data_IF_746106036386
#
_entry.id   IF_746106036386
#
_cell.length_a   1.000
_cell.length_b   1.000
_cell.length_c   1.000
_cell.angle_alpha   90.00
_cell.angle_beta   90.00
_cell.angle_gamma   90.00
#
_symmetry.space_group_name_H-M   'P 1'
#
loop_
_entity.id
_entity.type
_entity.pdbx_description
1 polymer ?
#
# COMPACT_ATOMS: atom_id res chain seq x y z
N UNK A 1 -81.26 -46.51 -66.87
CA UNK A 1 -80.46 -45.72 -67.99
C UNK A 1 -80.57 -43.67 -67.38
N UNK A 2 -81.17 -43.23 -67.51
CA UNK A 2 -81.33 -41.60 -66.64
C UNK A 2 -80.86 -41.41 -65.58
N UNK A 3 -81.21 -42.17 -64.76
CA UNK A 3 -80.89 -42.06 -63.46
C UNK A 3 -79.18 -41.95 -63.20
N UNK A 4 -78.74 -43.15 -63.56
CA UNK A 4 -77.21 -43.62 -63.76
C UNK A 4 -76.27 -42.00 -64.61
N UNK A 5 -76.88 -41.62 -65.59
CA UNK A 5 -76.83 -40.33 -66.00
C UNK A 5 -76.55 -39.13 -65.08
N UNK A 6 -77.53 -38.67 -64.44
CA UNK A 6 -77.70 -37.88 -63.43
C UNK A 6 -76.81 -37.89 -62.30
N UNK A 7 -76.14 -39.08 -61.93
CA UNK A 7 -75.29 -39.54 -60.87
C UNK A 7 -74.02 -38.97 -60.95
N UNK A 8 -73.67 -39.11 -62.29
CA UNK A 8 -72.60 -38.90 -63.08
C UNK A 8 -72.37 -37.62 -63.21
N UNK A 9 -73.51 -36.86 -63.80
CA UNK A 9 -73.58 -35.31 -63.95
C UNK A 9 -72.97 -34.74 -62.47
N UNK A 10 -73.92 -35.19 -61.58
CA UNK A 10 -73.91 -34.26 -60.22
C UNK A 10 -72.37 -34.87 -59.67
N UNK A 11 -72.00 -35.90 -59.84
CA UNK A 11 -70.23 -36.49 -59.58
C UNK A 11 -69.33 -35.31 -60.54
N UNK A 12 -69.30 -35.52 -61.76
CA UNK A 12 -68.53 -34.17 -62.69
C UNK A 12 -68.72 -32.76 -61.95
N UNK A 13 -69.79 -32.22 -61.36
CA UNK A 13 -69.95 -30.87 -61.18
C UNK A 13 -69.41 -30.59 -59.90
N UNK A 14 -69.21 -31.77 -59.28
CA UNK A 14 -68.45 -32.28 -58.01
C UNK A 14 -67.01 -31.64 -57.85
N UNK A 15 -66.57 -32.53 -58.69
CA UNK A 15 -65.20 -32.50 -59.26
C UNK A 15 -64.56 -31.30 -59.49
N UNK A 16 -65.59 -30.81 -60.59
CA UNK A 16 -65.12 -29.67 -60.82
C UNK A 16 -65.07 -28.38 -60.00
N UNK A 17 -65.91 -28.57 -59.01
CA UNK A 17 -65.54 -27.44 -57.40
C UNK A 17 -64.85 -27.85 -56.96
N UNK A 18 -64.18 -29.02 -56.27
CA UNK A 18 -63.42 -28.96 -55.82
C UNK A 18 -61.86 -28.97 -56.43
N UNK A 19 -62.24 -28.99 -57.85
CA UNK A 19 -61.06 -28.50 -58.80
C UNK A 19 -60.60 -26.81 -58.43
N UNK A 20 -61.91 -26.14 -58.29
CA UNK A 20 -61.93 -25.09 -58.11
C UNK A 20 -61.57 -24.75 -57.34
N UNK A 21 -61.36 -25.29 -55.80
CA UNK A 21 -61.04 -24.57 -54.68
C UNK A 21 -60.01 -25.02 -54.81
N UNK A 22 -59.48 -26.34 -54.74
CA UNK A 22 -57.82 -26.48 -54.90
C UNK A 22 -57.26 -25.61 -56.06
N UNK A 23 -57.28 -24.98 -57.14
CA UNK A 23 -56.80 -23.91 -57.93
C UNK A 23 -56.60 -22.68 -57.04
N UNK A 24 -57.54 -22.67 -55.91
CA UNK A 24 -57.64 -21.01 -55.69
C UNK A 24 -56.93 -21.30 -54.19
N UNK A 25 -56.86 -22.41 -53.62
CA UNK A 25 -55.89 -22.58 -52.42
C UNK A 25 -53.90 -22.76 -53.09
N UNK A 26 -54.22 -23.62 -54.02
CA UNK A 26 -52.94 -23.64 -55.35
C UNK A 26 -52.27 -21.85 -55.20
N UNK A 27 -53.50 -20.76 -55.76
CA UNK A 27 -53.06 -19.13 -55.57
C UNK A 27 -53.00 -18.97 -54.67
N UNK A 28 -53.56 -19.15 -53.54
CA UNK A 28 -53.31 -18.60 -52.13
C UNK A 28 -51.95 -18.58 -51.77
N UNK A 29 -51.36 -20.24 -51.57
CA UNK A 29 -50.06 -20.81 -51.54
C UNK A 29 -49.12 -20.37 -52.14
N UNK A 30 -48.91 -19.61 -53.25
CA UNK A 30 -48.32 -19.28 -54.16
C UNK A 30 -47.84 -17.98 -53.91
N UNK A 31 -49.09 -17.65 -53.38
CA UNK A 31 -48.60 -16.08 -53.08
C UNK A 31 -47.64 -16.01 -51.76
N UNK A 32 -48.43 -17.08 -50.46
CA UNK A 32 -47.62 -16.90 -49.03
C UNK A 32 -46.21 -17.62 -49.74
N UNK A 33 -45.73 -17.95 -50.54
CA UNK A 33 -44.58 -18.81 -50.99
C UNK A 33 -43.64 -17.48 -51.77
N UNK A 34 -44.36 -16.61 -52.07
CA UNK A 34 -43.54 -15.53 -53.07
C UNK A 34 -43.26 -14.46 -51.38
N UNK A 35 -44.29 -13.92 -50.89
CA UNK A 35 -43.38 -13.61 -49.89
C UNK A 35 -42.47 -14.24 -48.80
N UNK A 36 -43.13 -15.40 -48.30
CA UNK A 36 -41.63 -15.67 -47.32
C UNK A 36 -40.66 -15.86 -48.22
N UNK A 37 -40.14 -16.15 -49.37
CA UNK A 37 -38.94 -15.75 -49.80
C UNK A 37 -38.57 -14.74 -50.16
N UNK A 38 -39.51 -13.09 -50.12
CA UNK A 38 -38.87 -12.07 -50.18
C UNK A 38 -38.53 -11.68 -48.63
N UNK A 39 -39.32 -11.91 -47.61
CA UNK A 39 -39.06 -12.29 -45.92
C UNK A 39 -37.44 -12.86 -45.59
N UNK A 40 -37.35 -13.91 -46.05
CA UNK A 40 -35.89 -14.74 -46.54
C UNK A 40 -34.84 -14.16 -47.09
N UNK A 41 -35.27 -13.39 -48.11
CA UNK A 41 -34.46 -12.33 -48.81
C UNK A 41 -33.91 -11.18 -48.39
N UNK A 42 -35.24 -10.75 -47.52
CA UNK A 42 -34.66 -9.42 -46.92
C UNK A 42 -33.78 -9.70 -45.41
N UNK A 43 -34.16 -10.94 -44.93
CA UNK A 43 -33.63 -11.40 -43.65
C UNK A 43 -31.90 -11.36 -44.27
N UNK A 44 -32.07 -12.39 -45.17
CA UNK A 44 -30.92 -12.53 -45.13
C UNK A 44 -29.51 -11.22 -45.46
N UNK A 45 -30.02 -10.46 -46.14
CA UNK A 45 -29.35 -9.11 -46.42
C UNK A 45 -28.87 -8.86 -45.13
N UNK A 46 -30.21 -8.70 -44.18
CA UNK A 46 -30.14 -7.84 -43.05
C UNK A 46 -28.80 -8.34 -42.33
N UNK A 47 -29.06 -9.71 -42.10
CA UNK A 47 -27.97 -10.63 -41.43
C UNK A 47 -26.93 -10.44 -41.64
N UNK A 48 -26.35 -10.42 -43.27
CA UNK A 48 -24.91 -9.87 -43.93
C UNK A 48 -24.56 -8.51 -43.10
N UNK A 49 -25.26 -7.73 -43.49
CA UNK A 49 -24.82 -6.45 -42.77
C UNK A 49 -24.45 -5.93 -41.53
N UNK A 50 -24.92 -7.15 -40.28
CA UNK A 50 -24.81 -7.10 -38.88
C UNK A 50 -23.72 -7.65 -38.88
N UNK A 51 -23.43 -9.29 -39.39
CA UNK A 51 -22.25 -9.81 -39.67
C UNK A 51 -21.13 -9.00 -39.77
N UNK A 52 -20.60 -8.35 -40.94
CA UNK A 52 -19.84 -7.30 -41.30
C UNK A 52 -19.84 -6.29 -40.09
N UNK A 53 -20.81 -5.32 -39.75
CA UNK A 53 -20.50 -4.59 -38.58
C UNK A 53 -20.02 -5.43 -37.20
N UNK A 54 -20.37 -6.52 -36.96
CA UNK A 54 -19.65 -6.72 -35.88
C UNK A 54 -18.65 -8.08 -35.95
N UNK A 55 -17.93 -8.33 -37.24
CA UNK A 55 -16.42 -8.30 -37.47
C UNK A 55 -15.77 -6.56 -37.37
N UNK A 56 -16.03 -5.89 -38.09
CA UNK A 56 -15.48 -4.12 -37.44
C UNK A 56 -15.48 -3.67 -36.31
N UNK A 57 -16.61 -4.19 -35.60
CA UNK A 57 -16.79 -4.00 -34.03
C UNK A 57 -15.65 -4.59 -33.14
N UNK A 58 -15.34 -6.38 -33.41
CA UNK A 58 -14.60 -7.38 -33.43
C UNK A 58 -12.79 -6.45 -33.53
N UNK A 59 -12.91 -6.99 -34.81
CA UNK A 59 -11.33 -5.94 -34.73
C UNK A 59 -10.96 -4.74 -34.27
N UNK A 60 -11.92 -3.80 -33.92
CA UNK A 60 -11.77 -2.58 -33.38
C UNK A 60 -11.64 -2.81 -31.80
N UNK A 61 -11.98 -3.69 -31.10
CA UNK A 61 -11.81 -4.27 -29.50
C UNK A 61 -10.50 -5.17 -29.38
N UNK A 62 -9.84 -6.15 -30.75
CA UNK A 62 -8.79 -6.47 -30.64
C UNK A 62 -7.63 -5.53 -30.84
N UNK A 63 -8.14 -4.49 -31.97
CA UNK A 63 -7.14 -2.97 -31.75
C UNK A 63 -6.83 -2.60 -30.72
N UNK A 64 -7.81 -2.41 -29.73
CA UNK A 64 -8.13 -1.80 -28.41
C UNK A 64 -7.35 -2.35 -27.26
N UNK A 65 -7.35 -3.63 -27.74
CA UNK A 65 -6.77 -4.73 -26.40
C UNK A 65 -5.19 -4.79 -26.41
N UNK A 66 -4.65 -4.82 -27.90
CA UNK A 66 -3.10 -4.68 -28.55
C UNK A 66 -2.95 -3.32 -27.33
N UNK A 67 -3.23 -2.55 -28.27
CA UNK A 67 -2.97 -0.93 -27.89
C UNK A 67 -2.53 -0.77 -26.31
N UNK A 68 -3.76 -1.30 -25.31
CA UNK A 68 -3.60 -1.60 -23.97
C UNK A 68 -2.42 -2.47 -23.22
N UNK A 69 -2.23 -3.12 -24.10
CA UNK A 69 -1.53 -4.10 -24.48
C UNK A 69 -0.03 -3.52 -24.03
N UNK A 70 0.40 -2.90 -25.11
CA UNK A 70 1.54 -2.40 -25.50
C UNK A 70 1.75 -1.26 -24.54
N UNK A 71 0.77 -0.23 -23.99
CA UNK A 71 0.84 0.91 -23.31
C UNK A 71 1.06 0.74 -21.96
N UNK A 72 0.62 -0.84 -21.69
CA UNK A 72 1.17 -1.57 -19.88
C UNK A 72 1.99 -1.87 -20.48
N UNK A 73 2.96 -2.62 -21.47
CA UNK A 73 4.15 -3.14 -21.22
C UNK A 73 5.73 -1.72 -21.65
N UNK A 74 5.21 -1.00 -22.28
CA UNK A 74 6.19 0.70 -22.16
C UNK A 74 6.10 1.08 -20.83
N UNK A 75 4.77 1.24 -19.96
CA UNK A 75 4.74 1.54 -18.90
C UNK A 75 5.39 1.14 -17.85
N UNK A 76 5.29 -0.52 -17.71
CA UNK A 76 6.12 -1.11 -17.08
C UNK A 76 7.29 -0.75 -17.05
N UNK A 77 8.59 -0.46 -18.11
CA UNK A 77 9.71 -0.71 -18.64
C UNK A 77 9.87 1.05 -17.94
N UNK A 78 9.00 1.82 -18.14
CA UNK A 78 9.81 3.15 -17.81
C UNK A 78 9.35 3.16 -15.73
N UNK A 79 8.43 2.52 -15.42
CA UNK A 79 8.21 2.37 -13.74
C UNK A 79 9.91 1.50 -13.40
N UNK A 80 10.16 0.59 -13.91
CA UNK A 80 11.24 -0.21 -13.47
C UNK A 80 12.28 0.63 -13.79
N UNK A 81 12.48 1.64 -14.73
CA UNK A 81 13.83 2.44 -14.95
C UNK A 81 13.97 3.84 -13.23
N UNK A 82 12.37 3.88 -13.37
CA UNK A 82 12.30 5.01 -12.43
C UNK A 82 12.76 4.11 -11.18
N UNK A 83 12.19 3.24 -10.70
CA UNK A 83 12.59 2.47 -9.25
C UNK A 83 14.05 2.30 -9.21
N UNK A 84 14.37 1.90 -10.55
CA UNK A 84 16.12 1.84 -10.15
C UNK A 84 17.10 3.18 -10.09
N UNK A 85 16.65 4.08 -11.33
CA UNK A 85 16.73 5.67 -10.57
C UNK A 85 17.00 5.86 -9.37
N UNK A 86 15.19 5.82 -8.57
CA UNK A 86 15.35 5.79 -7.26
C UNK A 86 16.21 5.24 -6.60
N UNK A 87 16.35 3.77 -5.98
CA UNK A 87 17.66 3.31 -6.04
C UNK A 87 18.88 3.94 -5.68
N UNK A 88 19.24 4.32 -6.69
CA UNK A 88 20.57 4.64 -7.13
C UNK A 88 20.74 6.33 -6.34
N UNK A 89 19.42 6.98 -6.74
CA UNK A 89 19.71 8.09 -5.93
C UNK A 89 19.86 7.90 -4.12
N UNK A 90 19.06 6.92 -3.63
CA UNK A 90 18.92 6.73 -2.19
C UNK A 90 20.04 6.19 -1.89
N UNK A 91 20.74 5.70 -2.34
CA UNK A 91 22.08 4.86 -2.41
C UNK A 91 23.21 6.03 -2.05
N UNK A 92 22.98 6.91 -3.73
CA UNK A 92 24.12 8.41 -4.09
C UNK A 92 23.82 9.25 -2.54
N UNK A 93 22.83 9.21 -2.00
CA UNK A 93 22.44 10.09 -0.51
C UNK A 93 23.23 9.73 0.46
N UNK A 94 23.00 8.45 0.96
CA UNK A 94 23.49 7.33 2.48
C UNK A 94 24.93 7.61 1.97
N UNK A 95 25.33 7.52 0.96
CA UNK A 95 26.79 7.05 0.57
C UNK A 95 27.42 8.71 0.99
N UNK A 96 27.67 9.79 0.58
CA UNK A 96 27.74 10.86 0.74
C UNK A 96 27.23 12.21 1.52
N UNK A 97 26.15 11.81 1.88
CA UNK A 97 25.43 12.38 2.64
C UNK A 97 25.28 11.95 4.06
N UNK A 98 25.01 10.70 4.00
CA UNK A 98 24.06 10.53 5.36
C UNK A 98 24.68 9.01 5.59
N UNK A 99 26.68 9.06 5.37
CA UNK A 99 26.84 8.16 6.01
C UNK A 99 26.46 6.82 6.73
N UNK A 100 25.99 5.55 6.82
CA UNK A 100 25.45 4.71 7.67
C UNK A 100 26.78 4.36 7.95
N UNK A 101 27.18 3.53 8.95
CA UNK A 101 28.43 2.74 9.35
C UNK A 101 28.31 1.81 10.40
N UNK A 102 28.00 0.55 10.15
CA UNK A 102 27.91 -0.30 11.44
C UNK A 102 29.25 0.18 12.32
N UNK A 103 28.51 0.44 13.23
CA UNK A 103 29.71 0.45 14.82
C UNK A 103 30.07 -1.14 14.96
N UNK A 104 31.43 -1.89 13.99
CA UNK A 104 31.79 -3.13 15.07
C UNK A 104 31.98 -2.52 16.31
N UNK A 105 31.09 -3.16 17.52
CA UNK A 105 31.92 -3.14 18.80
C UNK A 105 33.48 -3.37 18.24
N UNK A 106 34.37 -2.59 18.72
CA UNK A 106 35.84 -2.70 18.73
C UNK A 106 36.19 -3.51 19.87
N UNK A 107 36.47 -5.26 19.50
CA UNK A 107 36.71 -6.11 20.73
C UNK A 107 38.06 -5.88 20.88
N UNK A 108 39.29 -4.89 19.94
CA UNK A 108 40.40 -4.71 20.61
C UNK A 108 40.40 -4.06 21.35
N UNK A 109 39.96 -3.87 22.59
CA UNK A 109 40.74 -2.72 24.03
C UNK A 109 40.11 -2.47 24.97
N UNK A 110 39.37 -3.05 25.45
CA UNK A 110 38.93 -2.43 26.73
C UNK A 110 38.97 -3.26 27.95
N UNK A 111 39.84 -3.22 28.87
CA UNK A 111 39.79 -3.80 30.65
C UNK A 111 38.66 -4.88 30.75
N UNK A 112 39.24 -5.93 31.38
CA UNK A 112 38.45 -7.05 32.01
C UNK A 112 37.48 -6.85 32.94
N UNK A 113 36.96 -5.70 33.43
CA UNK A 113 35.56 -5.78 34.09
C UNK A 113 34.65 -5.54 32.71
N UNK A 114 35.05 -5.07 32.26
CA UNK A 114 34.01 -4.87 31.01
C UNK A 114 33.34 -5.63 30.57
N UNK A 115 34.60 -6.69 30.39
CA UNK A 115 34.21 -8.14 29.26
C UNK A 115 33.50 -9.26 30.66
N UNK A 116 33.53 -8.96 32.07
CA UNK A 116 32.81 -9.40 32.68
C UNK A 116 31.00 -9.01 32.90
N UNK A 117 31.09 -7.95 32.47
CA UNK A 117 29.93 -6.95 33.11
C UNK A 117 28.87 -7.22 31.40
N UNK A 118 29.65 -7.64 30.02
CA UNK A 118 29.42 -8.35 29.09
C UNK A 118 28.78 -9.24 29.03
N UNK A 119 29.82 -10.46 30.20
CA UNK A 119 29.31 -11.78 29.73
C UNK A 119 28.21 -11.75 30.88
N UNK A 120 27.95 -11.18 31.72
CA UNK A 120 26.89 -11.24 32.35
C UNK A 120 25.53 -10.62 32.22
N UNK A 121 25.62 -9.74 30.99
CA UNK A 121 24.51 -8.73 30.49
C UNK A 121 24.17 -9.70 29.25
N UNK A 122 24.79 -10.25 28.79
CA UNK A 122 24.79 -11.84 27.43
C UNK A 122 24.05 -12.99 28.38
N UNK A 123 24.28 -13.48 30.10
CA UNK A 123 23.76 -14.28 30.91
C UNK A 123 22.43 -13.97 30.77
N UNK A 124 21.83 -12.80 31.21
CA UNK A 124 21.03 -12.27 31.17
C UNK A 124 19.92 -11.96 30.04
N UNK A 125 20.03 -12.56 28.86
CA UNK A 125 19.39 -11.92 27.80
C UNK A 125 18.89 -13.39 27.12
N UNK A 126 19.78 -14.88 27.55
CA UNK A 126 18.97 -15.81 27.31
C UNK A 126 17.64 -16.05 28.08
N UNK A 127 16.56 -16.46 27.49
CA UNK A 127 15.41 -16.69 27.75
C UNK A 127 15.14 -18.52 27.64
N UNK A 128 15.03 -19.27 28.56
CA UNK A 128 14.39 -20.52 28.38
C UNK A 128 12.85 -20.57 28.08
N UNK A 129 12.96 -21.12 27.03
CA UNK A 129 11.32 -21.88 26.30
C UNK A 129 11.41 -22.70 26.07
N UNK A 130 10.39 -23.51 26.05
CA UNK A 130 10.37 -25.32 25.69
C UNK A 130 11.40 -26.17 25.67
N UNK A 131 12.03 -26.12 26.65
CA UNK A 131 13.41 -27.00 26.74
C UNK A 131 14.61 -26.53 26.10
N UNK A 132 15.09 -25.50 25.53
CA UNK A 132 15.86 -24.87 24.75
C UNK A 132 16.33 -23.58 25.37
N UNK A 133 17.52 -23.23 25.07
CA UNK A 133 17.67 -21.65 25.38
C UNK A 133 17.54 -20.94 24.52
N UNK A 134 17.15 -19.92 24.18
CA UNK A 134 16.77 -19.37 23.37
C UNK A 134 17.24 -18.07 23.03
N UNK A 135 18.16 -17.75 22.57
CA UNK A 135 18.97 -16.15 22.90
C UNK A 135 18.55 -15.20 21.96
N UNK A 136 17.86 -14.56 22.68
CA UNK A 136 17.44 -13.16 21.96
C UNK A 136 17.97 -12.08 21.95
N UNK A 137 18.88 -12.49 21.27
CA UNK A 137 20.09 -11.17 21.11
C UNK A 137 19.14 -9.82 20.02
N UNK A 138 18.52 -9.00 20.45
CA UNK A 138 17.79 -7.97 19.46
C UNK A 138 19.62 -7.27 19.00
N UNK A 139 19.69 -8.31 18.17
CA UNK A 139 20.66 -7.48 16.51
C UNK A 139 21.52 -6.00 17.32
N UNK A 140 22.67 -6.96 18.16
CA UNK A 140 23.60 -5.63 19.21
C UNK A 140 24.54 -4.86 17.00
N UNK A 141 23.49 -4.66 16.47
CA UNK A 141 24.16 -3.88 15.20
C UNK A 141 24.14 -2.35 15.61
N UNK A 142 25.23 -1.58 16.31
CA UNK A 142 24.76 -0.38 16.55
C UNK A 142 25.07 0.47 15.07
N UNK A 143 24.62 1.30 14.89
CA UNK A 143 24.54 2.01 13.77
C UNK A 143 24.89 3.44 13.79
N UNK A 144 25.76 3.90 13.23
CA UNK A 144 26.24 5.83 13.56
C UNK A 144 25.93 5.77 11.71
N UNK A 145 24.48 7.29 12.14
CA UNK A 145 24.64 8.03 11.06
C UNK A 145 25.86 9.53 10.77
N UNK A 146 26.46 9.48 10.05
CA UNK A 146 27.62 10.75 9.97
C UNK A 146 28.06 10.47 11.11
N UNK A 147 28.12 10.53 12.38
CA UNK A 147 28.90 10.49 13.64
C UNK A 147 28.52 10.21 15.14
N UNK A 148 27.26 10.56 15.16
CA UNK A 148 26.20 9.90 16.35
C UNK A 148 26.10 8.54 16.49
N UNK A 149 25.85 7.39 17.45
CA UNK A 149 25.80 6.39 17.37
C UNK A 149 24.09 5.74 17.91
N UNK A 150 23.49 5.07 17.45
CA UNK A 150 22.22 4.40 17.50
C UNK A 150 22.11 3.15 18.02
N UNK A 151 21.33 2.67 19.04
CA UNK A 151 21.18 1.36 19.43
C UNK A 151 20.01 1.24 18.98
N UNK A 152 19.67 -0.08 18.41
CA UNK A 152 18.39 -0.11 17.36
C UNK A 152 17.55 -0.67 18.54
N UNK A 153 16.69 0.86 18.61
CA UNK A 153 14.98 0.65 18.77
C UNK A 153 14.20 0.90 20.60
N UNK A 154 15.40 0.60 21.05
CA UNK A 154 14.72 0.85 22.77
C UNK A 154 15.64 2.13 23.18
N UNK A 155 14.89 2.80 23.06
CA UNK A 155 15.55 4.24 23.62
C UNK A 155 15.01 4.70 25.33
N UNK A 156 14.24 3.31 26.05
CA UNK A 156 14.18 3.61 27.20
C UNK A 156 14.71 3.18 28.23
N UNK A 157 16.07 2.61 27.84
CA UNK A 157 17.40 2.71 29.07
C UNK A 157 17.79 3.96 29.21
N UNK A 158 18.11 4.93 28.38
CA UNK A 158 18.63 6.06 28.44
C UNK A 158 17.53 7.51 29.23
N UNK A 159 16.06 6.82 29.31
CA UNK A 159 15.10 8.19 29.46
C UNK A 159 15.60 7.92 31.55
N UNK A 160 15.62 7.84 31.99
CA UNK A 160 16.69 8.18 33.38
C UNK A 160 17.92 9.23 33.43
N UNK A 161 17.90 10.07 32.46
CA UNK A 161 18.99 10.73 31.95
C UNK A 161 18.33 12.19 33.33
N UNK A 162 17.36 12.83 32.48
CA UNK A 162 17.01 14.15 33.41
C UNK A 162 16.86 13.89 34.93
N UNK A 163 16.56 12.93 35.37
CA UNK A 163 16.60 13.03 36.77
C UNK A 163 18.53 12.66 37.22
N UNK A 164 18.91 12.08 36.44
CA UNK A 164 20.84 12.05 36.90
C UNK A 164 21.34 13.53 36.65
N UNK A 165 21.34 14.20 35.59
CA UNK A 165 21.58 15.31 35.04
C UNK A 165 20.78 16.49 36.00
N UNK A 166 19.92 16.60 36.56
CA UNK A 166 19.81 17.49 37.89
C UNK A 166 20.68 17.39 39.20
N UNK A 167 20.66 15.95 39.52
CA UNK A 167 21.44 15.12 40.37
C UNK A 167 23.12 15.69 40.39
N UNK A 168 23.51 15.89 39.05
CA UNK A 168 24.78 15.74 38.65
C UNK A 168 25.17 16.93 38.81
N UNK A 169 24.48 18.39 37.76
CA UNK A 169 24.63 19.96 38.03
C UNK A 169 24.79 20.24 39.12
N UNK A 170 24.53 19.69 40.67
CA UNK A 170 24.73 20.52 41.85
C UNK A 170 26.74 19.89 42.11
N UNK A 171 27.09 19.05 41.25
CA UNK A 171 28.52 18.32 42.00
C UNK A 171 28.98 18.95 40.89
N UNK A 172 30.25 20.08 40.62
CA UNK A 172 30.94 21.15 39.45
C UNK A 172 32.25 20.35 39.25
N UNK A 173 32.31 18.77 39.38
CA UNK A 173 33.59 18.30 39.38
C UNK A 173 33.79 17.44 37.93
N UNK A 174 33.24 17.42 36.89
CA UNK A 174 33.53 16.54 36.02
C UNK A 174 34.25 17.62 35.14
N UNK A 175 35.17 16.70 34.01
CA UNK A 175 36.15 16.98 33.38
C UNK A 175 35.49 17.31 31.63
N UNK A 176 35.85 18.34 31.14
CA UNK A 176 35.28 18.97 29.66
C UNK A 176 34.45 18.08 28.77
N UNK A 177 36.11 16.77 28.72
CA UNK A 177 36.01 16.02 27.60
C UNK A 177 35.35 14.69 27.60
N UNK A 178 35.05 14.16 28.88
CA UNK A 178 33.90 12.94 28.97
C UNK A 178 32.46 13.47 28.97
N UNK A 179 31.89 14.50 28.56
CA UNK A 179 30.27 14.26 28.87
C UNK A 179 29.93 14.29 27.33
N UNK A 180 30.29 12.85 26.88
CA UNK A 180 29.36 12.19 25.82
C UNK A 180 28.13 11.43 26.54
N UNK A 181 26.79 12.61 26.82
CA UNK A 181 25.89 11.84 27.24
C UNK A 181 25.04 11.33 26.34
N UNK A 182 24.68 9.98 26.53
CA UNK A 182 23.86 9.09 25.53
C UNK A 182 23.07 9.44 24.93
N UNK A 183 21.88 10.11 25.55
CA UNK A 183 20.50 11.33 25.65
C UNK A 183 21.23 11.66 24.03
N UNK A 184 22.14 12.72 24.22
CA UNK A 184 22.51 14.05 23.25
C UNK A 184 23.26 13.13 21.71
N UNK A 185 23.40 11.95 22.18
CA UNK A 185 24.14 11.47 20.85
C UNK A 185 22.78 10.49 20.28
N UNK A 186 21.73 9.99 20.84
CA UNK A 186 20.57 9.13 20.18
C UNK A 186 19.74 10.65 19.77
N UNK A 187 19.54 11.42 20.41
CA UNK A 187 18.66 12.40 19.56
C UNK A 187 18.90 13.20 18.60
N UNK A 188 21.01 13.44 18.53
CA UNK A 188 21.67 13.94 17.13
C UNK A 188 21.29 12.94 16.34
N UNK A 189 21.11 11.52 16.40
CA UNK A 189 21.43 10.50 15.54
C UNK A 189 19.57 10.64 15.01
N UNK A 190 18.75 10.77 15.69
CA UNK A 190 17.35 10.86 15.37
C UNK A 190 16.84 12.02 14.53
N UNK A 191 17.40 13.10 14.95
CA UNK A 191 17.82 13.84 13.91
C UNK A 191 18.08 13.91 12.70
N UNK A 192 19.01 13.06 12.45
CA UNK A 192 19.70 12.85 11.62
C UNK A 192 18.77 11.93 10.32
N UNK A 193 18.54 11.04 11.36
CA UNK A 193 17.36 9.71 10.28
C UNK A 193 15.58 10.31 10.14
N UNK A 194 15.57 11.43 10.83
CA UNK A 194 14.25 11.98 10.66
C UNK A 194 14.69 12.65 9.18
N UNK A 195 15.60 13.73 9.50
CA UNK A 195 16.47 14.36 7.77
C UNK A 195 16.85 13.26 6.96
N UNK A 196 17.21 11.79 7.12
CA UNK A 196 17.48 11.45 5.69
C UNK A 196 16.10 10.88 5.28
N UNK A 197 14.79 10.28 6.25
CA UNK A 197 13.44 10.06 5.98
C UNK A 197 13.01 11.38 5.38
N UNK A 198 13.19 12.20 5.68
CA UNK A 198 12.02 13.46 5.09
C UNK A 198 12.68 13.47 3.43
N UNK A 199 13.94 13.27 3.18
CA UNK A 199 14.75 13.74 2.11
C UNK A 199 14.95 12.08 0.95
N UNK A 200 14.57 10.93 1.83
CA UNK A 200 14.52 9.71 1.25
C UNK A 200 13.14 10.32 0.42
N UNK A 201 11.74 10.52 1.34
CA UNK A 201 10.43 10.81 0.77
C UNK A 201 10.22 11.20 -0.05
N UNK A 202 11.19 12.28 -0.34
CA UNK A 202 11.44 13.64 -1.35
C UNK A 202 11.39 12.98 -2.47
N UNK A 203 12.86 12.07 -2.93
CA UNK A 203 13.32 11.25 -3.73
C UNK A 203 12.27 10.49 -4.24
N UNK A 204 11.77 9.72 -3.22
CA UNK A 204 10.65 8.28 -3.36
C UNK A 204 9.25 9.09 -4.34
N UNK A 205 9.06 10.19 -3.95
CA UNK A 205 7.63 11.22 -4.64
C UNK A 205 6.41 10.64 -3.56
N UNK A 206 6.73 9.71 -2.22
CA UNK A 206 5.92 9.86 -1.38
C UNK A 206 4.87 10.26 -0.51
N UNK A 207 4.03 10.39 -0.04
CA UNK A 207 3.16 10.73 0.89
C UNK A 207 3.06 9.82 2.55
N UNK A 208 3.62 10.36 3.45
CA UNK A 208 3.83 9.68 4.79
C UNK A 208 2.83 10.41 5.43
N UNK A 209 2.48 9.56 6.45
CA UNK A 209 0.97 9.46 6.89
C UNK A 209 1.35 10.81 8.16
N UNK A 210 2.31 11.24 8.99
CA UNK A 210 2.89 12.01 9.85
C UNK A 210 4.01 12.90 9.39
N UNK A 211 3.41 14.05 9.44
CA UNK A 211 4.78 15.12 9.42
C UNK A 211 5.80 15.03 10.73
N UNK A 212 7.10 14.96 10.34
CA UNK A 212 8.08 14.45 11.34
C UNK A 212 9.19 15.97 11.24
N UNK A 213 9.71 16.23 11.94
CA UNK A 213 10.60 17.83 11.93
C UNK A 213 11.53 17.03 12.95
N UNK A 214 13.13 17.53 12.13
CA UNK A 214 14.45 17.05 13.07
C UNK A 214 14.06 18.03 14.80
N UNK A 215 13.99 18.74 14.83
CA UNK A 215 13.49 20.04 15.64
C UNK A 215 12.98 18.97 17.23
N UNK A 216 12.22 17.96 16.66
CA UNK A 216 11.31 17.24 17.46
C UNK A 216 12.37 16.73 18.25
N UNK A 217 13.55 16.26 17.76
CA UNK A 217 14.37 15.84 18.37
C UNK A 217 15.77 16.51 19.02
N UNK A 218 15.82 17.33 18.64
CA UNK A 218 16.15 18.71 19.37
C UNK A 218 15.97 19.14 20.81
N UNK A 219 14.61 19.39 20.79
CA UNK A 219 14.33 19.43 22.55
C UNK A 219 14.06 18.62 23.10
N UNK A 220 14.70 18.17 24.39
CA UNK A 220 14.50 17.48 25.70
C UNK A 220 13.61 18.22 26.50
N UNK A 221 12.73 18.30 26.71
CA UNK A 221 11.77 19.07 27.46
C UNK A 221 10.75 17.93 28.16
N UNK A 222 9.79 16.93 27.37
CA UNK A 222 9.25 15.74 27.92
C UNK A 222 9.86 14.59 27.69
N UNK A 223 9.54 13.46 28.29
CA UNK A 223 9.63 12.18 27.29
C UNK A 223 8.50 11.50 26.55
N UNK A 224 7.30 12.44 26.84
CA UNK A 224 6.16 11.69 26.38
C UNK A 224 6.51 12.43 24.85
N UNK A 225 7.29 13.36 24.92
CA UNK A 225 6.68 14.18 23.64
C UNK A 225 7.79 13.18 22.48
N UNK A 226 9.33 13.04 23.10
CA UNK A 226 9.87 12.56 22.88
C UNK A 226 9.44 11.20 22.01
N UNK A 227 8.92 10.19 23.18
CA UNK A 227 8.66 9.09 22.68
C UNK A 227 7.40 9.07 21.56
N UNK A 228 6.51 10.23 21.78
CA UNK A 228 5.81 10.30 20.21
C UNK A 228 6.21 10.85 19.01
N UNK A 229 7.38 11.50 19.15
CA UNK A 229 8.13 12.11 17.78
C UNK A 229 9.03 10.59 16.91
N UNK A 230 9.58 9.46 18.20
CA UNK A 230 9.77 8.65 17.81
C UNK A 230 9.11 7.83 17.09
N UNK A 231 7.78 7.57 17.49
CA UNK A 231 6.44 6.84 17.11
C UNK A 231 6.20 7.08 15.55
N UNK A 232 6.24 8.52 15.47
CA UNK A 232 5.78 9.63 14.41
C UNK A 232 7.05 8.75 13.19
N UNK A 233 8.45 8.90 13.38
CA UNK A 233 9.37 8.59 12.76
C UNK A 233 9.17 6.98 12.30
N UNK A 234 9.17 6.21 13.15
CA UNK A 234 8.70 4.79 12.92
C UNK A 234 7.54 4.45 12.18
N UNK A 235 6.65 4.88 12.49
CA UNK A 235 5.20 5.31 11.82
C UNK A 235 6.01 5.34 10.04
N UNK A 236 6.47 6.15 9.79
CA UNK A 236 6.61 7.08 8.56
C UNK A 236 7.19 5.98 7.43
N UNK A 237 8.77 5.80 8.32
CA UNK A 237 9.75 4.49 8.20
C UNK A 237 8.80 3.39 7.48
N UNK A 238 8.18 2.64 8.19
CA UNK A 238 6.78 1.15 8.02
C UNK A 238 6.46 1.84 6.79
N UNK A 239 5.78 3.18 6.44
CA UNK A 239 5.05 3.58 5.51
C UNK A 239 5.64 3.49 4.06
N UNK A 240 7.00 3.80 4.16
CA UNK A 240 7.71 3.49 3.46
C UNK A 240 7.81 2.29 2.76
N UNK A 241 8.50 1.16 3.40
CA UNK A 241 8.61 0.16 3.65
C UNK A 241 7.69 -0.38 2.62
N UNK A 242 6.73 -0.25 3.31
CA UNK A 242 4.64 -0.86 2.60
C UNK A 242 4.99 -0.08 1.08
N UNK A 243 5.18 0.85 1.21
CA UNK A 243 4.88 1.51 -0.34
C UNK A 243 5.82 0.78 -1.21
N UNK A 244 7.06 0.03 -0.86
CA UNK A 244 8.29 0.07 -1.61
C UNK A 244 8.21 -1.47 -1.23
N UNK A 245 7.16 -2.51 -0.71
CA UNK A 245 7.04 -3.50 -1.07
C UNK A 245 8.32 -4.32 -0.44
N UNK A 246 9.12 -3.82 0.37
CA UNK A 246 9.74 -4.29 1.61
C UNK A 246 9.14 -5.13 2.14
N UNK A 247 9.57 -6.61 2.37
CA UNK A 247 9.13 -8.20 3.03
C UNK A 247 8.58 -7.65 4.34
N UNK A 248 7.28 -7.31 4.99
CA UNK A 248 6.76 -7.07 5.93
C UNK A 248 7.31 -8.24 7.06
N UNK A 249 7.65 -9.25 6.81
CA UNK A 249 7.87 -9.91 8.33
C UNK A 249 9.56 -9.80 8.56
N UNK A 250 10.63 -9.52 8.19
CA UNK A 250 11.73 -8.33 8.30
C UNK A 250 11.52 -7.29 9.09
N UNK A 251 10.23 -6.59 9.03
CA UNK A 251 10.00 -5.05 9.47
C UNK A 251 9.95 -5.58 11.49
N UNK A 252 10.15 -4.11 11.68
CA UNK A 252 9.67 -4.67 13.14
C UNK A 252 9.27 -3.17 13.90
N UNK A 253 8.38 -3.06 14.77
CA UNK A 253 7.49 -2.03 14.80
C UNK A 253 8.64 -0.62 15.33
N UNK A 254 9.43 -0.78 16.43
CA UNK A 254 10.13 0.13 16.87
C UNK A 254 11.98 -0.34 15.97
N UNK A 255 12.09 -0.61 15.18
CA UNK A 255 13.16 -0.88 14.41
C UNK A 255 13.57 -0.12 13.76
N UNK A 256 13.87 1.62 14.26
CA UNK A 256 14.30 2.93 13.07
C UNK A 256 15.17 2.27 12.15
N UNK A 257 16.15 1.84 12.73
CA UNK A 257 17.52 1.80 11.60
C UNK A 257 17.72 0.25 11.25
N UNK A 258 16.91 -0.38 11.02
CA UNK A 258 17.00 -1.90 10.35
C UNK A 258 15.75 -1.81 9.55
N UNK A 259 15.01 -1.03 9.78
CA UNK A 259 13.24 -0.63 8.48
C UNK A 259 14.27 -0.12 8.22
N UNK A 260 14.85 0.77 7.92
CA UNK A 260 15.83 2.30 6.91
C UNK A 260 16.59 1.47 6.37
N UNK A 261 17.65 0.47 6.67
CA UNK A 261 18.46 -0.16 6.17
C UNK A 261 17.68 -1.12 5.24
N UNK A 262 16.79 -2.21 5.21
CA UNK A 262 15.86 -2.44 4.66
C UNK A 262 14.91 -1.90 3.32
N UNK A 263 14.71 -0.80 3.81
CA UNK A 263 14.53 0.21 2.77
C UNK A 263 15.37 1.01 1.45
N UNK A 264 16.57 1.04 2.15
CA UNK A 264 18.01 1.60 1.28
C UNK A 264 18.50 0.60 0.47
N UNK A 265 18.12 -0.74 1.21
CA UNK A 265 19.22 -2.10 1.02
C UNK A 265 18.38 -3.02 0.35
N UNK A 266 17.38 -2.70 -0.48
CA UNK A 266 16.82 -4.18 -0.75
C UNK A 266 17.19 -5.47 -0.85
N UNK A 267 16.67 -6.23 -0.34
CA UNK A 267 17.35 -7.38 -1.07
C UNK A 267 17.31 -8.15 -2.55
N UNK A 268 17.85 -8.85 -3.11
CA UNK A 268 16.94 -8.79 -4.66
C UNK A 268 16.21 -10.42 -4.15
N UNK A 269 15.66 -10.47 -3.59
CA UNK A 269 14.60 -11.76 -3.18
C UNK A 269 14.14 -11.81 -4.43
N UNK A 270 14.50 -13.34 -5.15
CA UNK A 270 13.29 -13.72 -6.30
C UNK A 270 12.54 -14.67 -5.26
N UNK A 271 12.35 -15.00 -4.46
CA UNK A 271 11.72 -15.38 -3.43
C UNK A 271 10.39 -14.90 -2.58
N UNK A 272 9.86 -13.97 -3.18
CA UNK A 272 8.68 -13.20 -2.91
C UNK A 272 7.51 -14.12 -2.32
N UNK A 273 7.96 -14.78 -1.19
CA UNK A 273 6.15 -15.43 -1.29
C UNK A 273 5.48 -14.55 -0.84
N UNK A 274 3.81 -15.04 -1.81
CA UNK A 274 3.06 -13.96 -1.96
C UNK A 274 2.25 -14.05 -1.03
N UNK A 275 2.33 -13.26 0.25
CA UNK A 275 1.41 -13.68 1.23
C UNK A 275 0.12 -13.00 0.63
N UNK A 276 -0.86 -13.92 1.18
CA UNK A 276 -2.27 -13.68 0.90
C UNK A 276 -2.80 -12.39 1.56
N UNK A 277 -3.66 -11.69 1.18
CA UNK A 277 -4.66 -9.78 1.65
C UNK A 277 -4.66 -10.69 3.26
N UNK A 278 -5.08 -11.43 3.64
CA UNK A 278 -5.36 -11.78 5.23
C UNK A 278 -3.90 -11.82 5.80
N UNK A 279 -3.40 -12.71 5.18
CA UNK A 279 -1.81 -12.45 6.03
C UNK A 279 -1.29 -11.37 5.98
N UNK A 280 -1.22 -10.62 5.45
CA UNK A 280 -0.84 -9.00 5.03
C UNK A 280 -1.26 -7.81 5.69
N UNK A 281 -2.59 -8.14 6.29
CA UNK A 281 -3.48 -7.66 7.12
C UNK A 281 -3.15 -7.54 8.55
N UNK A 282 -3.20 -8.75 8.94
CA UNK A 282 -2.32 -9.37 9.93
C UNK A 282 -1.16 -8.78 10.75
N UNK A 283 0.03 -8.91 9.94
CA UNK A 283 1.26 -8.35 9.92
C UNK A 283 1.47 -7.18 9.96
N UNK A 284 0.51 -6.40 9.15
CA UNK A 284 0.79 -4.68 9.39
C UNK A 284 -0.26 -4.44 10.95
N UNK A 285 -1.37 -5.03 11.13
CA UNK A 285 -2.13 -4.82 12.13
C UNK A 285 -0.72 -4.96 13.41
N UNK A 286 0.02 -6.06 13.66
CA UNK A 286 1.46 -6.23 14.21
C UNK A 286 2.32 -5.25 14.59
N UNK A 287 2.14 -4.53 13.56
CA UNK A 287 3.68 -3.58 13.29
C UNK A 287 3.00 -2.06 13.91
N UNK A 288 1.57 -2.18 13.71
CA UNK A 288 0.53 -0.60 13.77
C UNK A 288 0.36 -0.75 15.31
N UNK A 289 0.03 -2.15 16.13
CA UNK A 289 -0.38 -1.48 17.52
C UNK A 289 0.71 -1.42 18.51
N UNK A 290 1.42 -1.41 18.24
CA UNK A 290 2.80 -1.36 19.49
C UNK A 290 3.16 0.30 19.06
N UNK A 291 3.09 0.73 18.03
CA UNK A 291 3.21 2.16 17.68
C UNK A 291 2.02 2.94 18.16
N UNK A 292 1.21 2.36 18.05
CA UNK A 292 0.15 3.33 18.04
C UNK A 292 -0.34 3.76 19.55
N UNK A 293 -0.05 3.22 20.42
CA UNK A 293 0.02 3.26 21.64
C UNK A 293 0.80 4.80 22.56
N UNK A 294 2.15 5.27 21.64
CA UNK A 294 2.54 5.91 21.46
C UNK A 294 2.21 7.17 20.45
N UNK A 295 1.00 7.13 20.41
CA UNK A 295 0.98 7.75 18.98
C UNK A 295 -0.32 8.68 19.77
N UNK A 296 -1.25 8.25 20.54
CA UNK A 296 -2.36 9.09 21.49
C UNK A 296 -1.59 10.73 21.40
N UNK A 297 -2.80 11.31 21.19
CA UNK A 297 -2.43 12.82 21.83
C UNK A 297 -1.84 12.92 23.24
N UNK A 298 -0.78 14.04 23.42
CA UNK A 298 0.19 14.04 24.83
C UNK A 298 -1.54 15.28 25.07
N UNK A 299 -1.45 15.30 25.93
CA UNK A 299 -2.63 16.25 26.58
C UNK A 299 -1.90 17.32 27.54
N UNK A 300 -1.61 18.29 26.67
CA UNK A 300 -0.36 19.12 26.82
C UNK A 300 -1.19 20.47 26.86
N UNK A 301 -1.52 21.26 27.19
CA UNK A 301 -2.48 22.30 27.31
C UNK A 301 -2.27 24.08 26.84
N UNK A 302 -0.63 23.55 26.16
CA UNK A 302 0.31 24.75 26.16
C UNK A 302 0.39 24.50 24.65
N UNK A 303 0.63 23.73 23.53
CA UNK A 303 0.84 23.92 22.63
C UNK A 303 0.35 24.56 21.43
N UNK A 304 1.17 25.73 21.22
CA UNK A 304 0.73 26.71 20.06
C UNK A 304 1.13 26.03 19.11
N UNK A 305 1.57 25.61 18.61
CA UNK A 305 1.93 24.52 16.95
C UNK A 305 0.45 24.21 16.53
N UNK A 306 -0.54 25.50 15.90
CA UNK A 306 -1.40 25.44 15.31
C UNK A 306 -1.86 24.59 14.40
N UNK A 307 -0.30 24.18 13.64
CA UNK A 307 0.23 23.70 12.40
C UNK A 307 0.37 22.32 12.69
N UNK A 308 0.02 21.42 13.61
CA UNK A 308 -0.36 19.91 14.00
C UNK A 308 -1.51 19.34 14.08
N UNK A 309 -2.48 20.30 13.12
CA UNK A 309 -3.38 19.36 12.14
C UNK A 309 -2.44 17.90 11.51
N UNK A 310 -2.52 17.04 12.28
CA UNK A 310 -1.89 15.89 11.58
C UNK A 310 -2.93 15.89 10.13
N UNK A 311 -2.28 15.60 8.75
CA UNK A 311 -2.88 15.58 7.51
C UNK A 311 -4.06 14.64 7.46
N UNK A 312 -5.00 15.17 8.08
CA UNK A 312 -6.40 14.71 7.39
C UNK A 312 -6.54 15.10 5.79
N UNK A 313 -6.38 13.63 5.67
CA UNK A 313 -6.46 13.32 3.99
C UNK A 313 -7.64 14.38 3.48
N UNK A 314 -7.32 15.36 2.92
CA UNK A 314 -8.11 16.31 2.20
C UNK A 314 -7.94 15.72 0.84
N UNK A 315 -9.32 14.83 0.10
CA UNK A 315 -9.48 14.17 -0.59
C UNK A 315 -9.47 15.53 -1.87
N UNK A 316 -8.34 16.32 -2.39
CA UNK A 316 -9.12 17.13 -3.77
C UNK A 316 -9.74 15.95 -4.73
N UNK A 317 -11.02 15.57 -4.69
CA UNK A 317 -11.32 15.25 -5.20
C UNK A 317 -11.82 16.00 -6.29
N UNK A 318 -11.17 15.65 -7.62
CA UNK A 318 -10.89 16.51 -8.80
C UNK A 318 -11.79 16.37 -9.71
N UNK A 319 -12.45 17.63 -10.51
CA UNK A 319 -13.85 17.64 -11.12
C UNK A 319 -14.94 18.25 -10.39
N UNK A 320 -14.62 20.14 -10.85
CA UNK A 320 -16.06 20.85 -10.51
C UNK A 320 -16.36 21.14 -11.91
N UNK A 321 -17.30 19.88 -12.09
CA UNK A 321 -18.13 20.01 -13.31
C UNK A 321 -19.18 21.00 -13.09
N UNK A 322 -19.57 21.75 -13.81
CA UNK A 322 -21.20 22.36 -13.34
C UNK A 322 -21.98 21.74 -14.17
N UNK A 323 -23.07 21.18 -13.37
CA UNK A 323 -24.79 21.50 -13.61
C UNK A 323 -25.88 20.33 -14.37
N UNK A 324 -26.58 20.29 -13.37
CA UNK A 324 -28.30 19.86 -13.68
C UNK A 324 -28.71 18.54 -13.46
N UNK A 325 -29.38 18.31 -12.10
CA UNK A 325 -30.65 18.02 -12.10
C UNK A 325 -31.26 17.19 -11.29
N UNK A 326 -32.62 17.51 -10.42
CA UNK A 326 -32.51 16.88 -9.42
C UNK A 326 -33.42 15.64 -9.38
N UNK A 327 -32.90 14.29 -8.36
CA UNK A 327 -33.28 13.15 -8.51
C UNK A 327 -33.26 12.70 -6.57
N UNK A 328 -34.45 11.90 -6.18
CA UNK A 328 -35.14 12.28 -5.21
C UNK A 328 -34.23 11.66 -3.79
N UNK A 329 -33.87 12.60 -2.86
CA UNK A 329 -33.26 11.89 -1.90
C UNK A 329 -33.64 10.75 -0.85
N UNK A 330 -32.97 9.14 -0.76
CA UNK A 330 -33.58 8.02 -0.06
C UNK A 330 -32.93 8.69 1.84
N UNK A 331 -33.96 8.26 2.82
CA UNK A 331 -33.95 8.85 4.07
C UNK A 331 -32.49 7.87 4.65
N UNK A 332 -32.27 8.95 5.76
CA UNK A 332 -30.55 8.31 6.19
C UNK A 332 -30.66 7.21 7.46
N UNK A 333 -29.61 6.40 6.85
CA UNK A 333 -29.81 4.66 7.91
C UNK A 333 -28.56 5.26 8.52
N UNK A 334 -28.75 5.04 9.82
CA UNK A 334 -28.15 5.15 10.84
C UNK A 334 -26.59 4.94 10.98
N UNK A 335 -25.59 5.82 10.98
CA UNK A 335 -24.04 5.48 11.19
C UNK A 335 -23.90 4.84 12.16
N UNK A 336 -23.22 3.67 11.92
CA UNK A 336 -22.59 2.80 12.91
C UNK A 336 -21.34 3.35 12.40
N UNK A 337 -20.63 4.00 13.08
CA UNK A 337 -19.75 4.52 13.28
C UNK A 337 -18.52 2.83 13.75
N UNK A 338 -17.90 2.61 12.57
CA UNK A 338 -17.01 1.78 12.87
C UNK A 338 -15.48 2.52 12.15
N UNK A 339 -14.82 3.13 12.96
CA UNK A 339 -13.77 3.81 13.01
C UNK A 339 -12.45 3.26 13.51
N UNK A 340 -12.29 2.15 12.86
CA UNK A 340 -10.89 1.91 12.68
C UNK A 340 -10.53 0.95 11.50
N UNK A 341 -10.37 2.16 10.06
CA UNK A 341 -9.94 1.71 9.10
C UNK A 341 -8.44 2.04 9.06
N UNK A 342 -7.01 0.48 9.47
CA UNK A 342 -6.01 0.98 9.67
C UNK A 342 -5.41 2.18 8.76
N UNK A 343 -4.76 3.03 9.27
CA UNK A 343 -3.81 4.33 8.75
C UNK A 343 -3.12 4.38 7.67
N UNK A 344 -2.73 3.08 7.32
CA UNK A 344 -2.03 2.36 6.39
C UNK A 344 -2.43 2.29 5.04
N UNK A 345 -4.18 1.84 5.20
CA UNK A 345 -4.44 1.62 3.67
C UNK A 345 -4.63 3.10 3.11
N UNK A 346 -4.54 4.43 3.33
CA UNK A 346 -4.41 4.97 2.49
C UNK A 346 -3.16 5.13 1.19
N UNK A 347 -2.30 4.38 2.06
CA UNK A 347 -0.63 4.54 1.45
C UNK A 347 -0.66 3.42 0.37
N UNK A 348 -1.52 2.63 0.70
CA UNK A 348 -1.75 1.31 -0.71
C UNK A 348 -2.64 1.50 -2.06
N UNK A 349 -3.78 2.90 -2.06
CA UNK A 349 -4.57 2.99 -3.19
C UNK A 349 -4.97 1.88 -2.92
N UNK A 350 -5.74 1.34 -1.86
CA UNK A 350 -6.81 0.44 -2.04
C UNK A 350 -8.17 0.90 -1.58
N UNK A 351 -9.09 1.19 -2.52
CA UNK A 351 -10.70 1.59 -1.86
C UNK A 351 -11.10 0.49 -1.10
#
# INVERSE_FOLDING_TARGET
MRFNIERYKEKIELLDKSIKDCKLDISKDKKLISDLKDKKYRLTKRQKLFSEKLTGMENYSKQMEDNVKCKKSELQVEQSALESLIQKRTQELVKYIFPIVPSSNNKDSVSGERQKKAELQEAQTFTYIEGNWTYDNPSDNTYSIVQPFLITGDYSADTNWNEKMELTAYTNNMPSEDRYYPAYVISAALAYEAQLVSTITYIMDCHVPRRTCFNDFCKYENLEKFSHAVAKLNANIINLCIARQVDLTKLRPNGTMSNLLALIYPEKNKDKKSLTSEEREEIIKSLEDPISQNLLPINDSDDDNIDDIEAEFVHVSDEEVPASLPVPVPEPVPMHQSFISSWWKAALGQR
#
